data_IF_102453093293
#
_entry.id   IF_102453093293
#
_cell.length_a   1.000
_cell.length_b   1.000
_cell.length_c   1.000
_cell.angle_alpha   90.00
_cell.angle_beta   90.00
_cell.angle_gamma   90.00
#
_symmetry.space_group_name_H-M   'P 1'
#
loop_
_entity.id
_entity.type
_entity.pdbx_description
1 polymer ?
#
# COMPACT_ATOMS: atom_id res chain seq x y z
N UNK A 1 -17.96 -6.31 1.94
CA UNK A 1 -17.21 -5.00 3.07
C UNK A 1 -16.00 -5.67 2.90
N UNK A 2 -14.81 -5.15 4.00
CA UNK A 2 -13.35 -5.91 4.30
C UNK A 2 -14.12 -6.87 5.38
N UNK A 3 -14.93 -7.79 5.34
CA UNK A 3 -15.50 -8.37 6.44
C UNK A 3 -14.93 -9.98 6.96
N UNK A 4 -13.88 -10.30 6.06
CA UNK A 4 -12.83 -11.47 6.40
C UNK A 4 -11.65 -10.46 7.06
N UNK A 5 -11.70 -9.31 6.76
CA UNK A 5 -10.50 -8.50 7.53
C UNK A 5 -10.97 -7.88 9.21
N UNK A 6 -11.78 -7.52 9.60
CA UNK A 6 -12.38 -7.31 10.78
C UNK A 6 -11.82 -7.68 11.97
N UNK A 7 -11.46 -8.83 12.12
CA UNK A 7 -10.90 -9.14 13.36
C UNK A 7 -9.15 -8.43 13.66
N UNK A 8 -8.29 -8.83 12.13
CA UNK A 8 -7.12 -8.19 11.78
C UNK A 8 -7.08 -6.63 12.08
N UNK A 9 -7.87 -5.90 11.39
CA UNK A 9 -8.15 -4.60 11.69
C UNK A 9 -8.24 -4.01 12.81
N UNK A 10 -9.16 -4.51 13.85
CA UNK A 10 -9.32 -4.34 15.08
C UNK A 10 -8.26 -4.96 16.01
N UNK A 11 -7.60 -6.15 15.61
CA UNK A 11 -6.14 -6.56 16.27
C UNK A 11 -5.06 -5.51 16.10
N UNK A 12 -5.13 -4.17 15.25
CA UNK A 12 -3.89 -3.68 15.72
C UNK A 12 -4.32 -3.03 16.73
N UNK A 13 -2.78 -2.83 17.39
CA UNK A 13 -2.49 -2.64 18.93
C UNK A 13 -2.07 -0.88 18.58
N UNK A 14 -2.09 -0.70 17.43
CA UNK A 14 -1.05 0.75 17.11
C UNK A 14 0.04 1.16 18.07
N UNK A 15 1.10 0.38 18.23
CA UNK A 15 2.20 0.23 18.87
C UNK A 15 3.49 1.19 18.08
N UNK A 16 3.25 1.17 16.30
CA UNK A 16 4.12 1.75 15.72
C UNK A 16 5.20 1.36 14.69
N UNK A 17 5.68 -0.04 15.28
CA UNK A 17 6.21 -0.57 14.79
C UNK A 17 6.48 -0.88 13.32
N UNK A 18 5.49 -0.55 13.10
CA UNK A 18 5.29 -0.74 11.28
C UNK A 18 5.53 0.95 10.57
N UNK A 19 5.98 1.47 11.61
CA UNK A 19 6.74 3.25 11.60
C UNK A 19 8.31 3.08 11.79
N UNK A 20 8.71 2.82 12.76
CA UNK A 20 9.89 3.19 13.88
C UNK A 20 10.79 1.79 13.75
N UNK A 21 10.07 0.73 13.76
CA UNK A 21 10.82 -0.72 13.76
C UNK A 21 12.46 -0.67 13.93
N UNK A 22 13.20 -0.34 14.91
CA UNK A 22 14.47 -0.21 15.51
C UNK A 22 14.93 -1.55 16.87
N UNK A 23 15.11 -2.39 15.77
CA UNK A 23 15.58 -3.60 16.13
C UNK A 23 15.20 -3.97 17.98
N UNK A 24 13.64 -4.26 17.95
CA UNK A 24 13.37 -4.69 19.21
C UNK A 24 13.09 -6.29 18.87
N UNK A 25 13.41 -7.30 19.94
CA UNK A 25 13.28 -8.63 19.82
C UNK A 25 12.37 -9.13 18.90
N UNK A 26 11.23 -8.56 19.08
CA UNK A 26 10.16 -8.69 18.33
C UNK A 26 10.01 -8.80 17.10
N UNK A 27 10.34 -8.05 15.98
CA UNK A 27 10.80 -8.08 14.70
C UNK A 27 11.71 -9.01 14.38
N UNK A 28 11.63 -9.91 13.59
CA UNK A 28 12.90 -11.07 13.03
C UNK A 28 13.62 -10.51 12.28
N UNK A 29 13.64 -9.31 11.88
CA UNK A 29 14.92 -8.51 10.92
C UNK A 29 14.90 -7.32 11.19
N UNK A 30 15.92 -6.84 11.51
CA UNK A 30 16.55 -5.71 11.75
C UNK A 30 15.81 -4.46 10.32
N UNK A 31 14.58 -4.51 10.51
CA UNK A 31 13.88 -2.91 9.44
C UNK A 31 13.97 -1.99 9.46
N UNK A 32 15.03 -1.29 9.79
CA UNK A 32 14.72 0.16 9.93
C UNK A 32 13.92 1.08 8.58
N UNK A 33 12.95 2.25 8.90
CA UNK A 33 12.24 3.04 7.96
C UNK A 33 11.26 1.82 7.44
N UNK A 34 10.45 0.84 7.90
CA UNK A 34 9.62 -0.13 7.81
C UNK A 34 8.68 0.15 6.00
N UNK A 35 7.86 1.64 6.19
CA UNK A 35 7.37 1.70 5.06
C UNK A 35 8.14 3.25 4.44
N UNK A 36 8.32 2.83 3.42
CA UNK A 36 9.28 3.90 2.62
C UNK A 36 8.46 5.10 1.97
N UNK A 37 6.78 4.52 1.84
CA UNK A 37 5.93 6.00 1.49
C UNK A 37 5.86 6.95 3.00
N UNK A 38 6.04 6.28 3.80
CA UNK A 38 5.76 7.30 5.12
C UNK A 38 7.33 7.68 5.39
N UNK A 39 8.26 7.57 4.97
CA UNK A 39 9.78 8.07 5.22
C UNK A 39 9.67 8.93 4.04
N UNK A 40 8.73 9.19 2.94
CA UNK A 40 9.25 9.82 2.00
C UNK A 40 7.69 11.15 2.72
N UNK A 41 6.97 10.81 2.58
CA UNK A 41 5.83 11.53 2.69
C UNK A 41 5.19 12.59 4.39
N UNK A 42 6.25 11.28 4.79
CA UNK A 42 6.30 12.29 6.48
C UNK A 42 5.14 11.95 7.46
N UNK A 43 3.87 11.67 6.80
CA UNK A 43 2.50 11.58 7.39
C UNK A 43 2.46 10.02 7.53
N UNK A 44 2.04 10.05 8.84
CA UNK A 44 1.55 8.42 9.82
C UNK A 44 0.55 7.97 9.29
N UNK A 45 -0.62 8.65 8.30
CA UNK A 45 -1.48 8.15 7.78
C UNK A 45 -0.93 7.04 6.70
N UNK A 46 0.37 7.13 6.22
CA UNK A 46 0.97 6.26 4.76
C UNK A 46 1.39 5.19 5.48
N UNK A 47 1.34 4.77 6.93
CA UNK A 47 1.76 3.59 7.61
C UNK A 47 1.02 2.26 7.88
N UNK A 48 0.99 1.39 7.93
CA UNK A 48 -0.18 0.59 8.18
C UNK A 48 -1.14 0.97 8.99
N UNK A 49 -0.46 1.06 10.49
CA UNK A 49 -1.48 1.49 11.59
C UNK A 49 -2.28 2.49 11.00
N UNK A 50 -1.35 3.25 10.87
CA UNK A 50 -2.69 4.94 9.98
C UNK A 50 -3.57 4.34 9.25
N UNK A 51 -3.44 3.71 8.26
CA UNK A 51 -4.25 2.59 7.03
C UNK A 51 -5.64 2.17 8.15
N UNK A 52 -5.10 1.21 8.81
CA UNK A 52 -5.71 0.50 9.33
C UNK A 52 -6.61 1.13 10.54
N UNK A 53 -6.10 2.71 10.92
CA UNK A 53 -6.95 3.24 11.90
C UNK A 53 -8.28 3.68 10.79
N UNK A 54 -7.78 4.42 9.43
CA UNK A 54 -8.91 5.03 8.36
C UNK A 54 -9.73 3.63 7.74
N UNK A 55 -9.50 2.44 8.12
CA UNK A 55 -10.24 1.08 7.12
C UNK A 55 -11.11 0.86 8.60
N UNK A 56 -10.71 1.03 10.12
CA UNK A 56 -11.61 1.07 10.75
C UNK A 56 -12.79 1.79 11.26
N UNK A 57 -12.54 3.51 10.95
CA UNK A 57 -13.30 4.44 10.66
C UNK A 57 -14.73 3.97 10.18
N UNK A 58 -13.61 3.32 8.56
CA UNK A 58 -14.78 3.07 7.39
C UNK A 58 -15.72 1.87 7.80
N UNK A 59 -15.40 0.68 8.59
CA UNK A 59 -16.21 0.06 8.85
C UNK A 59 -17.37 0.31 10.03
N UNK A 60 -16.50 1.05 10.77
CA UNK A 60 -17.66 2.08 11.65
C UNK A 60 -18.53 3.48 11.14
N UNK A 61 -18.53 3.37 9.75
CA UNK A 61 -19.60 3.61 9.31
C UNK A 61 -19.63 5.14 8.58
N UNK A 62 -17.89 5.19 8.85
CA UNK A 62 -17.42 6.75 7.81
C UNK A 62 -16.95 6.93 6.74
N UNK A 63 -17.77 8.07 5.76
CA UNK A 63 -17.74 7.88 5.12
C UNK A 63 -16.16 7.89 4.49
N UNK A 64 -15.81 7.47 2.92
CA UNK A 64 -14.66 7.49 2.23
C UNK A 64 -14.96 8.63 1.29
N UNK A 65 -13.91 9.54 1.10
CA UNK A 65 -13.83 10.18 -0.15
C UNK A 65 -12.90 10.07 -1.15
N UNK A 66 -12.35 10.99 -1.94
CA UNK A 66 -11.74 10.85 -3.09
C UNK A 66 -9.69 10.70 -1.90
N UNK A 67 -9.21 11.55 -1.07
CA UNK A 67 -8.62 12.13 -0.49
C UNK A 67 -7.90 10.80 0.60
N UNK A 68 -9.47 10.05 1.12
CA UNK A 68 -9.26 9.26 1.37
C UNK A 68 -8.48 7.89 0.78
N UNK A 69 -9.50 7.62 -0.58
CA UNK A 69 -9.11 6.64 -1.03
C UNK A 69 -7.66 6.86 -1.53
N UNK A 70 -7.17 8.11 -1.80
CA UNK A 70 -5.80 8.27 -2.41
C UNK A 70 -4.60 7.49 -1.60
N UNK A 71 -4.74 7.74 0.01
CA UNK A 71 -4.57 7.02 0.74
C UNK A 71 -3.96 5.70 0.78
N UNK A 72 -5.04 4.89 -0.09
CA UNK A 72 -4.65 3.31 0.28
C UNK A 72 -4.08 3.10 -1.60
N UNK A 73 -3.89 4.01 -2.35
CA UNK A 73 -3.66 3.71 -3.84
C UNK A 73 -2.48 4.38 -3.58
N UNK A 74 -1.74 5.14 -2.46
CA UNK A 74 -0.08 5.51 -2.23
C UNK A 74 1.07 3.70 -1.91
N UNK A 75 -0.07 2.52 -1.48
CA UNK A 75 0.57 1.63 -0.90
C UNK A 75 1.46 1.09 -1.69
N UNK A 76 2.51 0.42 -1.71
CA UNK A 76 3.89 -0.55 -2.25
C UNK A 76 3.10 -2.11 -2.13
N UNK A 77 2.17 -1.95 -1.35
CA UNK A 77 2.40 -3.82 -0.94
C UNK A 77 3.14 -4.33 -0.36
N UNK A 78 4.41 -3.83 -0.27
CA UNK A 78 5.81 -4.45 -0.01
C UNK A 78 6.01 -5.19 1.06
N UNK A 79 4.77 -5.73 2.13
CA UNK A 79 5.36 -6.20 3.04
C UNK A 79 5.90 -6.35 4.55
N UNK A 80 6.93 -5.53 4.67
CA UNK A 80 7.69 -4.96 5.31
C UNK A 80 6.58 -4.84 7.06
N UNK A 81 5.60 -4.15 6.76
CA UNK A 81 4.68 -3.86 7.84
C UNK A 81 3.91 -4.53 8.36
N UNK A 82 3.89 -6.41 7.90
CA UNK A 82 3.49 -7.34 8.55
C UNK A 82 4.27 -8.15 8.76
N UNK A 83 5.85 -7.92 8.30
CA UNK A 83 6.99 -8.66 9.33
C UNK A 83 7.12 -8.24 10.01
N UNK A 84 7.15 -7.21 10.79
CA UNK A 84 7.68 -6.51 11.98
C UNK A 84 5.78 -5.88 12.85
N UNK A 85 5.51 -6.15 12.65
CA UNK A 85 3.75 -6.17 13.41
C UNK A 85 4.05 -7.67 14.15
N UNK A 86 3.80 -6.40 15.90
CA UNK A 86 3.62 -7.62 16.64
C UNK A 86 2.17 -8.14 17.44
N UNK A 87 1.44 -7.54 16.71
CA UNK A 87 0.21 -7.46 16.89
C UNK A 87 -0.95 -9.43 16.55
N UNK A 88 -0.10 -10.07 16.14
CA UNK A 88 -0.47 -11.67 16.03
C UNK A 88 0.87 -12.17 16.08
N UNK A 89 1.12 -13.28 16.78
CA UNK A 89 2.05 -13.14 17.36
C UNK A 89 2.87 -14.19 16.28
N UNK A 90 3.84 -13.73 15.62
CA UNK A 90 4.65 -14.85 15.03
C UNK A 90 4.38 -14.94 13.17
N UNK A 91 3.21 -13.64 12.91
CA UNK A 91 2.50 -13.71 11.76
C UNK A 91 2.35 -12.60 11.25
N UNK A 92 2.25 -11.25 12.03
CA UNK A 92 1.99 -9.89 12.24
C UNK A 92 0.30 -10.43 10.95
N UNK A 93 -0.29 -8.96 11.09
CA UNK A 93 -1.11 -8.62 10.18
C UNK A 93 -1.30 -8.16 8.87
N UNK A 94 -1.68 -9.43 8.23
CA UNK A 94 -1.57 -9.14 6.54
C UNK A 94 -2.02 -7.78 5.74
N UNK A 95 -1.46 -6.98 6.20
CA UNK A 95 -1.73 -5.78 5.46
C UNK A 95 -1.87 -5.45 3.66
N UNK A 96 -0.83 -6.16 3.09
CA UNK A 96 -0.99 -6.30 1.95
C UNK A 96 -2.19 -6.89 1.15
N UNK A 97 -2.43 -8.14 1.72
CA UNK A 97 -3.95 -8.29 1.26
C UNK A 97 -4.99 -7.59 1.54
N UNK A 98 -4.96 -6.89 2.96
CA UNK A 98 -6.19 -6.12 3.55
C UNK A 98 -6.52 -4.73 2.54
N UNK A 99 -4.69 -4.31 1.57
CA UNK A 99 -4.69 -2.68 1.07
C UNK A 99 -5.56 -3.76 0.02
N UNK A 100 -4.85 -4.41 -1.10
CA UNK A 100 -5.77 -5.10 -2.22
C UNK A 100 -6.90 -5.09 -2.41
N UNK A 101 -7.57 -5.91 -1.07
CA UNK A 101 -9.21 -6.34 -1.43
C UNK A 101 -9.89 -4.58 -1.52
N UNK A 102 -9.07 -4.04 -0.21
CA UNK A 102 -9.51 -2.34 -0.15
C UNK A 102 -9.36 -1.69 -1.89
N UNK A 103 -8.57 -1.90 -2.44
CA UNK A 103 -8.62 -1.00 -3.41
C UNK A 103 -9.81 -1.49 -4.65
N UNK A 104 -9.92 -2.98 -4.62
CA UNK A 104 -11.13 -3.21 -5.02
C UNK A 104 -12.60 -2.81 -5.01
N UNK A 105 -12.55 -3.10 -3.46
CA UNK A 105 -13.72 -1.92 -3.34
C UNK A 105 -13.91 -0.78 -3.81
N UNK A 106 -12.96 0.57 -3.43
CA UNK A 106 -12.97 1.81 -4.00
C UNK A 106 -12.86 2.14 -5.24
N UNK A 107 -12.57 0.56 -6.38
CA UNK A 107 -12.38 0.73 -7.51
C UNK A 107 -13.52 0.57 -8.27
N UNK A 108 -14.85 -0.66 -7.13
CA UNK A 108 -16.00 -0.43 -7.49
C UNK A 108 -17.28 0.66 -7.37
N UNK A 109 -16.04 0.99 -6.39
CA UNK A 109 -17.35 2.53 -5.73
C UNK A 109 -17.09 3.39 -6.93
N UNK A 110 -15.84 3.42 -7.83
CA UNK A 110 -15.79 4.25 -8.68
C UNK A 110 -14.68 5.64 -7.96
N UNK A 111 -14.05 5.44 -6.83
CA UNK A 111 -12.54 5.95 -6.70
C UNK A 111 -11.90 5.36 -7.37
N UNK A 112 -11.79 5.44 -8.69
CA UNK A 112 -10.58 4.80 -9.14
C UNK A 112 -9.45 6.10 -10.09
N UNK A 113 -8.63 6.70 -9.16
CA UNK A 113 -7.73 7.56 -9.75
C UNK A 113 -6.43 7.03 -10.80
N UNK A 114 -5.90 5.89 -10.57
CA UNK A 114 -5.47 5.40 -11.61
C UNK A 114 -5.95 4.75 -12.65
N UNK A 115 -6.31 5.56 -13.89
CA UNK A 115 -6.59 5.03 -14.99
C UNK A 115 -6.10 3.95 -15.28
N UNK A 116 -6.88 3.00 -16.45
CA UNK A 116 -5.92 1.64 -16.51
C UNK A 116 -4.98 1.75 -17.16
N UNK A 117 -4.47 3.06 -18.18
CA UNK A 117 -3.58 3.15 -18.79
C UNK A 117 -2.24 3.55 -17.63
N UNK A 118 -3.02 4.70 -16.86
CA UNK A 118 -1.46 4.66 -15.67
C UNK A 118 -0.85 3.46 -14.91
N UNK A 119 -2.04 2.45 -14.34
CA UNK A 119 -0.95 1.27 -14.42
C UNK A 119 -0.24 0.52 -14.99
N UNK A 120 -1.02 0.54 -16.08
CA UNK A 120 -0.25 -0.40 -17.65
C UNK A 120 0.53 0.65 -18.11
N UNK A 121 0.91 1.94 -17.55
CA UNK A 121 2.48 2.67 -17.80
C UNK A 121 2.93 2.04 -16.74
N UNK A 122 2.80 2.16 -15.45
CA UNK A 122 3.78 2.40 -14.77
C UNK A 122 4.27 0.73 -14.56
N UNK A 123 3.40 -0.30 -15.44
CA UNK A 123 4.11 -1.94 -15.73
C UNK A 123 4.58 -2.17 -16.81
N UNK A 124 4.22 -0.62 -17.50
CA UNK A 124 5.62 -1.16 -19.12
C UNK A 124 6.88 -0.57 -18.46
N UNK A 125 7.21 0.18 -17.19
CA UNK A 125 8.44 0.75 -17.16
C UNK A 125 9.56 -0.40 -16.81
N UNK A 126 10.72 -0.25 -17.88
CA UNK A 126 11.67 -0.92 -17.56
C UNK A 126 12.88 -0.49 -17.00
N UNK A 127 12.96 0.85 -16.81
CA UNK A 127 14.02 0.66 -15.59
C UNK A 127 13.61 1.45 -14.34
N UNK A 128 14.44 1.61 -13.35
CA UNK A 128 13.92 1.86 -11.96
C UNK A 128 13.58 3.62 -12.36
N UNK A 129 14.50 4.61 -12.89
CA UNK A 129 14.46 6.01 -13.41
C UNK A 129 12.59 6.10 -14.10
N UNK A 130 12.28 5.28 -15.34
CA UNK A 130 11.27 5.54 -15.77
C UNK A 130 9.86 5.07 -14.42
N UNK A 131 10.33 4.00 -13.90
CA UNK A 131 9.16 3.78 -12.69
C UNK A 131 8.95 4.71 -12.00
N UNK A 132 10.01 5.43 -11.37
CA UNK A 132 9.87 6.66 -10.12
C UNK A 132 9.26 8.13 -10.91
N UNK A 133 9.59 8.12 -12.09
CA UNK A 133 8.97 9.48 -13.05
C UNK A 133 7.63 8.99 -13.03
N UNK A 134 7.17 7.81 -13.65
CA UNK A 134 5.62 7.43 -14.11
C UNK A 134 4.70 7.18 -12.35
N UNK A 135 5.31 6.93 -11.40
CA UNK A 135 4.67 6.73 -9.95
C UNK A 135 4.71 8.05 -9.71
N UNK A 136 5.77 9.11 -9.40
CA UNK A 136 5.67 10.67 -9.63
C UNK A 136 4.38 11.01 -10.47
N UNK A 137 4.26 11.18 -11.51
CA UNK A 137 3.47 11.21 -12.72
C UNK A 137 1.95 11.13 -12.11
N UNK A 138 1.89 9.88 -11.56
CA UNK A 138 0.17 9.11 -11.29
C UNK A 138 -0.22 9.70 -9.95
N UNK A 139 0.91 10.25 -9.33
CA UNK A 139 0.40 11.15 -8.04
C UNK A 139 0.47 13.01 -8.41
N UNK A 140 0.90 13.38 -9.42
CA UNK A 140 1.37 14.61 -9.76
C UNK A 140 0.26 15.47 -9.94
N UNK A 141 -0.98 14.94 -9.33
CA UNK A 141 -2.03 16.12 -9.25
C UNK A 141 -1.66 17.01 -7.97
N UNK A 142 -0.74 16.27 -7.15
CA UNK A 142 0.19 17.31 -6.32
C UNK A 142 1.47 17.52 -6.13
N UNK A 143 1.88 18.68 -5.95
CA UNK A 143 3.20 19.57 -5.98
C UNK A 143 4.18 18.76 -5.14
N UNK A 144 3.48 17.92 -4.34
CA UNK A 144 4.75 17.67 -2.80
C UNK A 144 5.55 16.46 -3.41
N UNK A 145 5.28 15.42 -4.06
CA UNK A 145 5.94 14.58 -4.33
C UNK A 145 7.35 14.55 -4.76
N UNK A 146 8.93 15.02 -4.76
CA UNK A 146 10.19 15.13 -5.03
C UNK A 146 11.02 14.04 -4.05
N UNK A 147 10.98 13.01 -4.36
CA UNK A 147 12.07 11.95 -3.58
C UNK A 147 12.28 11.10 -4.27
N UNK A 148 13.64 10.73 -3.56
CA UNK A 148 14.93 9.02 -3.77
C UNK A 148 14.08 8.08 -3.80
N UNK A 149 13.43 7.38 -4.55
CA UNK A 149 12.86 5.78 -4.23
C UNK A 149 14.18 4.95 -4.13
N UNK A 150 13.85 3.97 -2.90
CA UNK A 150 15.13 2.72 -2.90
C UNK A 150 14.94 1.65 -4.06
N UNK A 151 15.95 1.02 -3.96
CA UNK A 151 15.67 0.26 -5.14
C UNK A 151 14.71 -0.86 -5.14
N UNK A 152 14.61 -1.51 -3.75
CA UNK A 152 13.58 -2.65 -3.66
C UNK A 152 11.70 -2.38 -3.81
N UNK A 153 11.75 -0.88 -4.05
CA UNK A 153 10.43 -0.46 -4.33
C UNK A 153 10.00 -0.28 -5.45
N UNK A 154 10.50 -0.53 -6.29
CA UNK A 154 10.08 -0.90 -8.14
C UNK A 154 9.70 -2.27 -7.86
N UNK A 155 10.65 -3.38 -7.02
CA UNK A 155 9.92 -4.51 -7.31
C UNK A 155 8.72 -4.59 -6.48
N UNK A 156 8.86 -4.18 -5.47
CA UNK A 156 7.55 -4.56 -4.22
C UNK A 156 6.19 -3.79 -5.24
N UNK A 157 6.39 -2.55 -5.45
CA UNK A 157 4.91 -1.98 -6.38
C UNK A 157 4.76 -2.66 -7.15
N UNK A 158 5.78 -3.15 -8.39
CA UNK A 158 5.32 -3.94 -9.43
C UNK A 158 4.47 -5.14 -9.31
N UNK A 159 4.64 -6.13 -8.11
CA UNK A 159 3.79 -7.40 -7.37
C UNK A 159 2.92 -6.60 -6.84
N UNK A 160 2.18 -5.67 -6.42
CA UNK A 160 1.56 -5.22 -5.69
C UNK A 160 0.42 -4.55 -6.66
N UNK A 161 0.72 -3.58 -7.21
CA UNK A 161 -0.38 -3.25 -8.60
C UNK A 161 -1.02 -4.41 -9.52
N UNK A 162 0.37 -4.76 -10.10
CA UNK A 162 -0.33 -6.34 -10.81
C UNK A 162 -1.59 -7.12 -10.50
N UNK A 163 -1.26 -7.50 -8.69
CA UNK A 163 -2.15 -8.60 -8.20
C UNK A 163 -3.35 -7.84 -8.41
N UNK A 164 -3.16 -6.58 -7.89
CA UNK A 164 -4.46 -5.76 -7.73
C UNK A 164 -5.20 -5.45 -9.30
N UNK A 165 -4.58 -5.13 -10.04
CA UNK A 165 -5.09 -4.92 -11.26
C UNK A 165 -5.49 -6.13 -12.54
N UNK A 166 -4.26 -7.55 -11.98
CA UNK A 166 -5.66 -8.42 -12.40
C UNK A 166 -6.81 -9.59 -11.82
N UNK A 167 -6.98 -8.83 -10.47
CA UNK A 167 -8.27 -9.09 -9.73
C UNK A 167 -8.96 -8.22 -9.79
N UNK A 168 -8.51 -6.97 -10.31
CA UNK A 168 -10.16 -5.76 -10.42
C UNK A 168 -10.27 -5.86 -12.06
N UNK A 169 -9.60 -6.71 -12.50
CA UNK A 169 -9.89 -7.12 -14.21
C UNK A 169 -9.18 -6.01 -15.14
N UNK A 170 -8.06 -4.24 -14.66
CA UNK A 170 -8.21 -3.93 -15.23
C UNK A 170 -6.66 -4.44 -15.86
N UNK A 171 -6.12 -5.10 -15.90
CA UNK A 171 -5.46 -5.67 -17.00
C UNK A 171 -6.38 -7.22 -17.15
N UNK A 172 -6.16 -6.99 -18.64
CA UNK A 172 -6.53 -8.65 -19.34
C UNK A 172 -5.45 -9.74 -19.07
N UNK A 173 -6.19 -10.99 -18.65
CA UNK A 173 -5.38 -11.90 -18.21
C UNK A 173 -4.89 -12.76 -20.00
N UNK A 174 -3.43 -11.96 -20.11
CA UNK A 174 -2.91 -11.99 -21.46
C UNK A 174 -1.49 -11.65 -21.12
N UNK A 175 -0.66 -12.86 -21.19
CA UNK A 175 0.79 -12.92 -21.44
C UNK A 175 1.41 -11.46 -20.33
N UNK A 176 2.01 -11.77 -19.37
CA UNK A 176 3.25 -11.49 -19.02
C UNK A 176 4.24 -12.58 -19.08
N UNK A 177 4.81 -12.11 -19.78
CA UNK A 177 6.24 -13.19 -19.84
C UNK A 177 7.40 -12.32 -18.93
N UNK A 178 7.62 -12.90 -18.05
CA UNK A 178 8.65 -13.14 -17.47
C UNK A 178 10.22 -12.78 -17.78
#
# INVERSE_FOLDING_TARGET
MLENYVSDIYACARCGDCRESVKLESAHRGVYKVCPIKDQLGFDSYTARGKLMVLRNALEGKEINEDVSDLFYTCLEGGNCTEVCISQIGEGIDIPSIIEDFRSILSEKGFTRKTPEGVEKLMSCKTKEEYLTMYKYLYKETDHLDFEVKTNMFTMARKGYVSWAKKTGLLSIQKVII
#
